data_IF_863609329123
#
_entry.id   IF_863609329123
#
_cell.length_a   1.000
_cell.length_b   1.000
_cell.length_c   1.000
_cell.angle_alpha   90.00
_cell.angle_beta   90.00
_cell.angle_gamma   90.00
#
_symmetry.space_group_name_H-M   'P 1'
#
loop_
_entity.id
_entity.type
_entity.pdbx_description
1 polymer ?
#
# COMPACT_ATOMS: atom_id res chain seq x y z
N UNK A 1 49.62 -9.79 29.59
CA UNK A 1 48.36 -9.60 29.70
C UNK A 1 47.10 -9.99 28.70
N UNK A 2 45.92 -10.79 28.65
CA UNK A 2 45.10 -11.27 27.61
C UNK A 2 45.21 -11.37 26.15
N UNK A 3 45.82 -12.58 25.63
CA UNK A 3 44.68 -13.58 25.66
C UNK A 3 43.77 -13.30 23.95
N UNK A 4 44.23 -14.98 23.22
CA UNK A 4 43.86 -14.89 22.39
C UNK A 4 42.40 -15.41 21.86
N UNK A 5 41.80 -15.43 21.05
CA UNK A 5 40.84 -16.24 20.18
C UNK A 5 40.68 -16.75 18.91
N UNK A 6 40.83 -17.42 18.36
CA UNK A 6 40.71 -17.33 16.52
C UNK A 6 39.16 -17.80 16.65
N UNK A 7 38.80 -17.89 15.17
CA UNK A 7 38.00 -19.07 13.99
C UNK A 7 36.23 -18.95 14.99
N UNK A 8 35.31 -19.01 14.00
CA UNK A 8 34.71 -19.97 13.59
C UNK A 8 33.48 -19.72 12.83
N UNK A 9 33.15 -19.99 11.65
CA UNK A 9 31.64 -20.39 10.78
C UNK A 9 30.73 -20.90 11.36
N UNK A 10 29.73 -20.33 11.67
CA UNK A 10 28.21 -20.75 11.76
C UNK A 10 26.95 -21.38 11.29
N UNK A 11 27.48 -22.36 10.44
CA UNK A 11 25.72 -23.16 9.86
C UNK A 11 24.89 -22.89 10.80
N UNK A 12 23.70 -22.06 9.97
CA UNK A 12 22.30 -21.57 10.26
C UNK A 12 21.88 -23.29 9.89
N UNK A 13 21.50 -24.09 10.55
CA UNK A 13 20.57 -25.79 10.35
C UNK A 13 19.81 -25.68 11.22
N UNK A 14 18.53 -25.97 11.31
CA UNK A 14 17.78 -25.12 12.54
C UNK A 14 16.14 -25.37 11.98
N UNK A 15 15.55 -26.69 11.18
CA UNK A 15 14.02 -26.63 11.03
C UNK A 15 13.45 -26.99 12.36
N UNK A 16 12.22 -26.18 12.91
CA UNK A 16 11.52 -26.43 13.14
C UNK A 16 10.28 -25.69 12.89
N UNK A 17 9.14 -26.50 12.95
CA UNK A 17 7.78 -26.13 13.02
C UNK A 17 6.81 -26.08 13.83
N UNK A 18 6.48 -24.48 14.03
CA UNK A 18 5.45 -24.60 15.42
C UNK A 18 4.15 -24.74 14.34
N UNK A 19 3.60 -26.06 14.65
CA UNK A 19 2.60 -26.09 14.70
C UNK A 19 1.51 -26.02 16.21
N UNK A 20 0.60 -25.06 15.90
CA UNK A 20 -0.21 -24.79 17.34
C UNK A 20 -1.44 -25.34 16.95
N UNK A 21 -1.75 -26.29 17.09
CA UNK A 21 -3.13 -27.27 17.24
C UNK A 21 -4.04 -26.13 18.74
N UNK A 22 -4.93 -25.46 18.29
CA UNK A 22 -5.97 -24.93 19.37
C UNK A 22 -7.22 -25.25 19.28
N UNK A 23 -7.42 -27.05 19.49
CA UNK A 23 -8.68 -27.45 19.64
C UNK A 23 -9.71 -26.83 20.58
N UNK A 24 -10.30 -25.86 20.89
CA UNK A 24 -11.76 -25.37 21.25
C UNK A 24 -12.56 -26.40 21.44
N UNK A 25 -12.89 -27.29 22.08
CA UNK A 25 -14.17 -27.80 22.04
C UNK A 25 -15.40 -27.00 22.33
N UNK A 26 -16.50 -26.96 21.41
CA UNK A 26 -18.22 -27.16 20.93
C UNK A 26 -18.61 -28.57 21.70
N UNK A 27 -18.90 -28.56 22.89
CA UNK A 27 -20.10 -29.66 23.14
C UNK A 27 -20.96 -28.77 24.32
N UNK A 28 -22.05 -28.32 23.63
CA UNK A 28 -22.97 -29.12 24.70
C UNK A 28 -24.04 -27.60 25.46
N UNK A 29 -24.88 -26.60 24.64
CA UNK A 29 -26.05 -26.93 25.05
C UNK A 29 -26.77 -26.52 26.82
N UNK A 30 -27.25 -25.60 27.11
CA UNK A 30 -27.90 -25.08 28.02
C UNK A 30 -27.90 -24.50 28.55
N UNK A 31 -28.91 -23.28 28.89
CA UNK A 31 -29.66 -21.87 29.49
C UNK A 31 -29.09 -20.80 29.86
N UNK A 32 -29.94 -19.95 29.59
CA UNK A 32 -30.16 -18.68 30.35
C UNK A 32 -28.99 -17.61 29.65
N UNK A 33 -30.46 -16.81 28.80
CA UNK A 33 -29.77 -15.30 27.96
C UNK A 33 -28.93 -14.87 28.59
N UNK A 34 -28.29 -14.29 27.94
CA UNK A 34 -27.46 -12.62 27.55
C UNK A 34 -26.03 -12.68 26.51
N UNK A 35 -27.17 -11.94 25.81
CA UNK A 35 -26.07 -12.40 24.15
C UNK A 35 -25.14 -10.89 24.60
N UNK A 36 -23.94 -11.32 24.68
CA UNK A 36 -23.02 -10.36 24.37
C UNK A 36 -22.56 -10.18 22.56
N UNK A 37 -22.94 -9.03 21.97
CA UNK A 37 -23.00 -8.99 20.88
C UNK A 37 -22.41 -9.66 20.28
N UNK A 38 -23.25 -10.19 18.61
CA UNK A 38 -22.43 -10.37 17.85
C UNK A 38 -22.13 -9.36 17.14
N UNK A 39 -20.60 -9.64 17.42
CA UNK A 39 -20.05 -8.06 16.61
C UNK A 39 -19.75 -8.79 14.79
N UNK A 40 -21.03 -8.52 14.35
CA UNK A 40 -21.06 -8.45 13.16
C UNK A 40 -20.41 -7.13 12.52
N UNK A 41 -18.84 -7.30 12.66
CA UNK A 41 -18.01 -5.60 12.06
C UNK A 41 -18.62 -5.76 10.51
N UNK A 42 -19.24 -4.96 10.38
CA UNK A 42 -19.73 -4.70 9.12
C UNK A 42 -18.70 -4.30 8.08
N UNK A 43 -17.92 -5.61 7.36
CA UNK A 43 -17.33 -5.66 6.48
C UNK A 43 -17.29 -4.46 5.19
N UNK A 44 -18.96 -4.09 5.04
CA UNK A 44 -19.26 -3.85 3.98
C UNK A 44 -18.94 -2.00 3.48
N UNK A 45 -18.10 -1.36 5.32
CA UNK A 45 -17.92 -0.36 4.91
C UNK A 45 -16.30 -0.01 4.49
N UNK A 46 -15.58 -0.69 4.60
CA UNK A 46 -14.40 -0.73 4.43
C UNK A 46 -13.90 -1.18 3.12
N UNK A 47 -14.71 -1.94 2.09
CA UNK A 47 -15.14 -2.45 0.64
C UNK A 47 -15.11 -1.38 0.18
N UNK A 48 -15.87 -0.13 0.49
CA UNK A 48 -16.25 0.94 -0.67
C UNK A 48 -15.15 1.79 -0.74
N UNK A 49 -14.07 1.94 0.79
CA UNK A 49 -13.63 3.01 0.75
C UNK A 49 -12.11 2.69 -0.53
N UNK A 50 -11.96 1.29 0.13
CA UNK A 50 -10.67 1.06 -1.06
C UNK A 50 -11.17 0.87 -2.43
N UNK A 51 -12.27 0.40 -2.66
CA UNK A 51 -12.39 0.69 -4.10
C UNK A 51 -12.08 1.84 -4.52
N UNK A 52 -12.72 2.68 -4.24
CA UNK A 52 -13.02 4.23 -4.54
C UNK A 52 -11.26 4.79 -4.17
N UNK A 53 -10.37 4.40 -3.51
CA UNK A 53 -9.30 4.50 -3.04
C UNK A 53 -7.92 3.90 -4.48
N UNK A 54 -8.53 2.91 -5.06
CA UNK A 54 -7.77 2.20 -6.07
C UNK A 54 -8.41 2.82 -7.40
N UNK A 55 -9.70 2.96 -7.39
CA UNK A 55 -9.88 3.49 -9.07
C UNK A 55 -9.20 5.07 -8.87
N UNK A 56 -9.21 5.40 -8.03
CA UNK A 56 -8.81 6.74 -7.76
C UNK A 56 -7.32 6.99 -7.76
N UNK A 57 -6.44 6.03 -7.35
CA UNK A 57 -5.16 5.89 -7.12
C UNK A 57 -4.39 5.59 -8.78
N UNK A 58 -4.78 4.48 -9.29
CA UNK A 58 -4.72 4.40 -10.50
C UNK A 58 -5.63 5.29 -11.86
N UNK A 59 -6.81 5.45 -11.41
CA UNK A 59 -7.14 6.56 -12.26
C UNK A 59 -7.85 5.78 -13.63
N UNK A 60 -8.15 6.73 -14.41
CA UNK A 60 -8.32 6.53 -15.91
C UNK A 60 -7.11 5.82 -16.83
N UNK A 61 -7.24 4.85 -17.17
CA UNK A 61 -6.36 4.54 -18.42
C UNK A 61 -4.68 4.50 -16.94
N UNK A 62 -4.70 4.15 -16.13
CA UNK A 62 -3.43 3.71 -15.44
C UNK A 62 -3.04 5.46 -15.11
N UNK A 63 -3.58 6.70 -15.52
CA UNK A 63 -2.47 7.77 -15.24
C UNK A 63 -2.92 8.42 -14.30
N UNK A 64 -2.97 7.80 -12.90
CA UNK A 64 -3.94 8.25 -11.51
C UNK A 64 -2.40 8.58 -10.77
N UNK A 65 -2.38 9.04 -9.67
CA UNK A 65 -1.19 9.58 -8.57
C UNK A 65 0.02 8.29 -8.64
N UNK A 66 -0.65 6.92 -8.68
CA UNK A 66 0.26 5.98 -8.97
C UNK A 66 1.28 6.15 -9.82
N UNK A 67 0.93 6.48 -11.00
CA UNK A 67 1.71 6.26 -12.20
C UNK A 67 2.67 7.43 -11.91
N UNK A 68 1.99 8.58 -11.61
CA UNK A 68 2.56 9.58 -11.00
C UNK A 68 4.22 9.40 -10.63
N UNK A 69 3.96 9.08 -9.34
CA UNK A 69 4.89 8.66 -8.66
C UNK A 69 5.73 7.28 -9.50
N UNK A 70 5.23 6.21 -10.06
CA UNK A 70 6.22 5.58 -11.01
C UNK A 70 7.15 6.22 -12.09
N UNK A 71 6.73 7.31 -12.45
CA UNK A 71 7.24 8.30 -13.74
C UNK A 71 8.27 8.75 -12.90
N UNK A 72 7.96 9.65 -11.69
CA UNK A 72 9.24 10.66 -11.27
C UNK A 72 10.45 9.43 -10.59
N UNK A 73 9.92 8.22 -10.05
CA UNK A 73 10.53 7.01 -9.89
C UNK A 73 11.33 6.75 -10.74
N UNK A 74 11.25 6.09 -12.18
CA UNK A 74 11.91 5.61 -13.22
C UNK A 74 12.61 6.83 -13.74
N UNK A 75 12.14 7.80 -13.75
CA UNK A 75 13.15 9.11 -14.34
C UNK A 75 14.24 8.85 -13.49
N UNK A 76 14.24 9.16 -11.94
CA UNK A 76 15.68 8.97 -11.50
C UNK A 76 16.26 8.15 -11.62
N UNK A 77 15.66 6.13 -11.86
CA UNK A 77 16.59 5.29 -11.50
C UNK A 77 17.11 5.02 -12.77
N UNK A 78 16.85 5.85 -14.33
CA UNK A 78 17.36 5.66 -15.42
C UNK A 78 18.34 6.93 -15.45
N UNK A 79 18.85 8.11 -14.55
CA UNK A 79 19.49 8.94 -14.74
C UNK A 79 19.56 9.30 -13.06
N UNK A 80 20.00 9.26 -12.47
CA UNK A 80 20.06 9.37 -10.73
C UNK A 80 20.79 10.67 -10.71
N UNK A 81 19.83 11.91 -10.97
CA UNK A 81 20.07 13.44 -11.39
C UNK A 81 19.03 13.95 -10.77
N UNK A 82 18.91 14.67 -10.06
CA UNK A 82 17.43 15.32 -9.68
C UNK A 82 17.60 16.52 -10.14
N UNK A 83 18.54 17.08 -10.99
CA UNK A 83 18.24 18.14 -11.53
C UNK A 83 17.44 18.71 -12.63
N UNK A 84 17.04 17.45 -13.09
CA UNK A 84 15.42 17.35 -14.30
C UNK A 84 14.22 17.02 -13.18
N UNK A 85 14.03 16.67 -12.20
CA UNK A 85 12.75 16.62 -11.66
C UNK A 85 12.92 17.65 -10.11
N UNK A 86 11.49 18.27 -10.45
CA UNK A 86 11.59 19.42 -9.81
C UNK A 86 10.79 19.23 -8.44
N UNK A 87 11.32 20.10 -7.23
CA UNK A 87 10.70 20.40 -5.85
C UNK A 87 9.09 19.75 -5.62
N UNK A 88 8.45 20.69 -6.88
CA UNK A 88 7.48 21.00 -6.79
C UNK A 88 6.11 19.73 -7.10
N UNK A 89 7.20 19.12 -8.89
CA UNK A 89 6.62 17.90 -8.95
C UNK A 89 6.81 16.99 -7.93
N UNK A 90 7.56 16.44 -7.17
CA UNK A 90 7.90 15.23 -6.44
C UNK A 90 7.23 15.63 -5.25
N UNK A 91 6.70 16.60 -4.31
CA UNK A 91 5.67 17.60 -3.56
C UNK A 91 4.78 17.19 -3.67
N UNK A 92 4.36 17.14 -5.31
CA UNK A 92 2.25 17.22 -5.67
C UNK A 92 2.29 15.68 -6.01
N UNK A 93 3.22 14.84 -6.00
CA UNK A 93 3.20 13.65 -6.29
C UNK A 93 3.03 12.93 -4.74
N UNK A 94 3.80 13.34 -4.05
CA UNK A 94 3.77 12.68 -2.70
C UNK A 94 2.76 13.08 -1.77
N UNK A 95 2.08 14.18 -1.82
CA UNK A 95 0.93 15.09 -1.18
C UNK A 95 -0.28 14.14 -1.56
N UNK A 96 -0.48 13.99 -3.14
CA UNK A 96 -1.69 13.34 -3.47
C UNK A 96 -1.64 11.83 -2.93
N UNK A 97 -0.56 11.13 -2.75
CA UNK A 97 -0.40 9.57 -2.45
C UNK A 97 -0.95 10.28 -0.84
N UNK A 98 -0.32 10.58 0.14
CA UNK A 98 -0.54 10.61 1.31
C UNK A 98 -2.14 11.42 1.48
N UNK A 99 -2.54 11.46 0.30
CA UNK A 99 -4.22 11.87 0.59
C UNK A 99 -4.97 10.88 0.52
N UNK A 100 -4.36 9.82 -0.23
CA UNK A 100 -5.07 8.53 -0.58
C UNK A 100 -5.08 7.72 0.42
N UNK A 101 -3.74 7.22 0.81
CA UNK A 101 -3.14 6.48 2.36
C UNK A 101 -4.05 7.22 3.40
N UNK A 102 -4.61 8.46 3.42
CA UNK A 102 -5.35 8.99 4.95
C UNK A 102 -6.78 8.30 4.63
N UNK A 103 -7.22 7.91 3.47
CA UNK A 103 -8.87 7.20 3.30
C UNK A 103 -8.77 5.75 3.05
N UNK A 104 -7.46 5.27 2.68
CA UNK A 104 -6.93 3.85 2.57
C UNK A 104 -7.80 2.99 3.85
N UNK A 105 -8.07 1.58 4.00
CA UNK A 105 -7.60 1.00 5.28
C UNK A 105 -6.18 0.69 5.28
N UNK A 106 -6.37 -0.04 6.64
CA UNK A 106 -5.00 -0.46 7.00
C UNK A 106 -3.89 -0.53 5.84
N UNK A 107 -4.58 -1.75 5.31
CA UNK A 107 -3.56 -2.75 4.56
C UNK A 107 -3.48 -1.64 3.36
N UNK A 108 -4.17 -1.13 2.45
CA UNK A 108 -3.97 0.10 1.01
C UNK A 108 -3.32 0.95 1.56
N UNK A 109 -3.20 1.72 2.94
CA UNK A 109 -2.74 2.85 3.31
C UNK A 109 -1.04 2.12 3.56
N UNK A 110 -0.68 1.25 4.27
CA UNK A 110 0.67 0.72 4.07
C UNK A 110 1.55 0.59 2.69
N UNK A 111 0.74 0.13 1.63
CA UNK A 111 1.13 -0.18 0.52
C UNK A 111 1.36 1.40 -0.19
N UNK A 112 0.36 2.01 -0.09
CA UNK A 112 1.00 3.30 -0.11
C UNK A 112 1.09 4.17 0.39
N UNK A 113 1.93 3.77 1.69
CA UNK A 113 3.00 4.46 2.19
C UNK A 113 4.66 4.18 1.54
N UNK A 114 4.24 3.15 1.17
CA UNK A 114 6.06 2.87 0.38
C UNK A 114 5.70 3.37 -0.77
N UNK A 115 4.73 3.61 -1.58
CA UNK A 115 4.59 4.79 -2.45
C UNK A 115 5.19 5.68 -2.38
N UNK A 116 5.03 6.77 -1.22
CA UNK A 116 5.25 7.73 -0.97
C UNK A 116 7.30 7.68 -0.22
N UNK A 117 7.60 6.66 0.17
CA UNK A 117 9.21 6.43 0.45
C UNK A 117 10.04 7.32 -0.32
N UNK A 118 10.18 6.67 -1.61
CA UNK A 118 11.44 7.10 -2.75
C UNK A 118 11.15 8.78 -3.08
N UNK A 119 9.96 9.30 -3.03
CA UNK A 119 9.26 10.55 -3.83
C UNK A 119 9.61 11.25 -2.17
N UNK A 120 9.54 10.49 -0.90
CA UNK A 120 9.72 11.08 0.22
C UNK A 120 11.89 11.25 0.53
N UNK A 121 12.54 10.60 0.12
CA UNK A 121 13.81 10.17 0.06
C UNK A 121 14.33 11.26 -1.10
N UNK A 122 13.50 11.76 -2.34
CA UNK A 122 14.01 12.77 -3.15
C UNK A 122 13.69 14.07 -2.34
N UNK A 123 12.49 14.25 -1.87
CA UNK A 123 12.40 15.81 -1.46
C UNK A 123 13.37 16.01 -0.47
N UNK A 124 14.09 15.36 0.66
CA UNK A 124 14.98 15.53 1.44
C UNK A 124 16.53 15.62 1.19
N UNK A 125 16.71 14.91 0.07
CA UNK A 125 17.89 15.08 -0.93
C UNK A 125 18.26 16.24 -1.83
N UNK A 126 17.08 17.26 -1.95
CA UNK A 126 16.44 18.35 -3.26
C UNK A 126 16.91 19.26 -1.94
N UNK A 127 15.91 18.95 -0.69
CA UNK A 127 16.28 20.17 0.49
C UNK A 127 17.56 20.51 0.91
N UNK A 128 18.46 19.40 1.51
CA UNK A 128 19.34 19.01 1.97
C UNK A 128 20.78 19.76 1.07
N UNK A 129 20.43 19.29 0.09
CA UNK A 129 21.45 19.31 -1.05
C UNK A 129 22.76 17.74 -0.63
N UNK A 130 22.10 17.28 -0.25
CA UNK A 130 22.67 15.82 0.39
C UNK A 130 23.01 14.59 -0.62
N UNK A 131 23.54 14.38 -1.15
CA UNK A 131 23.78 13.09 -2.43
C UNK A 131 23.72 12.12 -1.60
N UNK A 132 22.33 11.42 -1.67
CA UNK A 132 21.72 10.00 -0.56
C UNK A 132 21.48 9.18 -1.58
N UNK A 133 21.69 8.12 -1.52
CA UNK A 133 20.74 7.04 -2.65
C UNK A 133 19.38 6.51 -2.36
N UNK A 134 18.52 6.45 -2.85
CA UNK A 134 17.00 6.07 -2.88
C UNK A 134 17.24 4.68 -3.37
N UNK A 135 16.53 3.98 -1.60
CA UNK A 135 16.05 2.51 -2.46
C UNK A 135 14.24 2.65 -2.38
N UNK A 136 14.61 2.04 -3.87
CA UNK A 136 13.22 1.53 -4.30
C UNK A 136 13.14 0.10 -4.49
N UNK A 137 13.29 -0.85 -3.80
CA UNK A 137 12.78 -2.04 -3.50
C UNK A 137 11.53 -1.97 -2.98
N UNK A 138 11.54 -1.44 -1.48
CA UNK A 138 9.85 -2.02 -1.05
C UNK A 138 9.17 -1.17 -2.26
N UNK A 139 9.56 0.37 -2.40
CA UNK A 139 8.53 0.96 -3.61
C UNK A 139 8.04 -0.16 -4.90
N UNK A 140 8.98 -1.19 -5.25
CA UNK A 140 8.72 -2.16 -6.26
C UNK A 140 7.91 -3.27 -6.04
N UNK A 141 8.11 -3.92 -4.92
CA UNK A 141 7.28 -4.56 -4.07
C UNK A 141 5.84 -4.93 -3.62
N UNK A 142 5.79 -3.03 -2.80
CA UNK A 142 4.25 -2.80 -2.77
C UNK A 142 4.03 -2.36 -3.60
N UNK A 143 4.20 -1.56 -4.98
CA UNK A 143 3.41 -1.41 -6.08
C UNK A 143 2.26 -2.82 -6.58
N UNK A 144 3.32 -4.04 -6.68
CA UNK A 144 2.74 -5.14 -7.68
C UNK A 144 1.84 -5.63 -6.41
N UNK A 145 2.10 -5.57 -5.13
CA UNK A 145 0.74 -5.60 -3.79
C UNK A 145 -0.06 -4.82 -4.22
N UNK A 146 -0.32 -3.63 -4.65
CA UNK A 146 -1.31 -2.93 -4.18
C UNK A 146 -1.96 -3.06 -5.77
N UNK A 147 -1.06 -3.02 -7.16
CA UNK A 147 -1.58 -3.71 -7.54
C UNK A 147 -2.81 -4.73 -7.91
N UNK A 148 -2.55 -5.30 -7.13
CA UNK A 148 -2.66 -7.15 -6.81
C UNK A 148 -3.93 -6.89 -5.95
N UNK A 149 -3.95 -6.11 -4.84
CA UNK A 149 -5.13 -5.64 -4.15
C UNK A 149 -6.17 -5.01 -4.95
N UNK A 150 -5.45 -3.61 -5.52
CA UNK A 150 -6.65 -3.16 -6.78
C UNK A 150 -6.90 -3.53 -7.83
N UNK A 151 -7.02 -5.34 -7.81
CA UNK A 151 -7.62 -5.62 -9.45
C UNK A 151 -8.61 -6.43 -8.84
N UNK A 152 -10.03 -6.26 -9.51
CA UNK A 152 -10.20 -5.71 -10.85
C UNK A 152 -10.12 -4.36 -11.39
N UNK A 153 -9.91 -3.03 -10.05
CA UNK A 153 -10.73 -2.33 -10.24
C UNK A 153 -9.95 -0.79 -11.20
N UNK A 154 -9.03 -1.48 -12.29
CA UNK A 154 -9.31 -0.42 -13.64
C UNK A 154 -10.90 -1.16 -14.30
N UNK A 155 -12.07 -1.22 -13.38
CA UNK A 155 -13.09 -1.11 -14.04
C UNK A 155 -13.57 -0.07 -15.60
N UNK A 156 -13.23 -0.69 -16.78
CA UNK A 156 -13.91 0.53 -17.81
C UNK A 156 -14.79 1.23 -17.40
N UNK A 157 -14.53 2.35 -18.01
CA UNK A 157 -15.61 3.37 -18.03
C UNK A 157 -17.10 2.93 -18.51
N UNK A 158 -17.64 2.24 -18.08
CA UNK A 158 -19.33 2.52 -18.45
C UNK A 158 -19.80 3.89 -18.70
N UNK A 159 -19.68 4.40 -19.53
CA UNK A 159 -20.64 5.53 -19.87
C UNK A 159 -21.98 5.39 -19.77
N UNK A 160 -22.71 4.49 -18.80
CA UNK A 160 -23.74 4.60 -18.60
C UNK A 160 -24.94 5.41 -17.72
N UNK A 161 -24.73 6.59 -18.22
CA UNK A 161 -25.36 7.97 -17.63
C UNK A 161 -26.94 7.43 -18.59
N UNK A 162 -27.49 6.55 -18.34
CA UNK A 162 -28.94 6.62 -18.58
C UNK A 162 -29.50 7.40 -17.63
N UNK A 163 -29.75 8.91 -18.31
CA UNK A 163 -30.39 9.77 -17.72
C UNK A 163 -31.94 8.58 -17.95
N UNK A 164 -32.92 9.27 -16.86
CA UNK A 164 -34.12 8.31 -17.20
C UNK A 164 -34.97 9.66 -17.18
N UNK A 165 -35.57 9.62 -18.92
CA UNK A 165 -36.27 10.89 -19.11
C UNK A 165 -37.63 10.59 -18.38
N UNK A 166 -38.44 11.89 -17.26
CA UNK A 166 -39.29 11.59 -16.98
C UNK A 166 -40.20 11.03 -18.42
N UNK A 167 -41.54 10.14 -18.26
CA UNK A 167 -42.52 9.97 -18.96
C UNK A 167 -43.21 11.16 -18.27
N UNK A 168 -44.16 11.98 -19.88
CA UNK A 168 -44.82 13.06 -19.01
C UNK A 168 -46.03 11.96 -19.82
N UNK A 169 -46.77 11.54 -18.87
CA UNK A 169 -48.68 11.26 -19.55
C UNK A 169 -49.30 12.47 -18.99
#
# INVERSE_FOLDING_TARGET
>A
MAKSVPNALVKFRGSVPLAIFLVLLLTGCAGAGSQPASVTTSTIGAVSSDSHTCESLYGAALEGPEARAIDIVKRFEQRPDLSSISNDEVKSASDELVAFRLRASPAAGTLIAEQESPLNQMLTIIQSGENQTIDTLAFKTAGMELLSFCQPYPSKHDSSHTQAAPAAG
#
